data_IF_658456870459
#
_entry.id   IF_658456870459
#
_cell.length_a   1.000
_cell.length_b   1.000
_cell.length_c   1.000
_cell.angle_alpha   90.00
_cell.angle_beta   90.00
_cell.angle_gamma   90.00
#
_symmetry.space_group_name_H-M   'P 1'
#
loop_
_entity.id
_entity.type
_entity.pdbx_description
1 polymer ?
#
# COMPACT_ATOMS: atom_id res chain seq x y z
N UNK A 1 8.54 -28.06 0.29
CA UNK A 1 6.83 -28.19 -0.70
C UNK A 1 6.36 -27.18 0.65
N UNK A 2 6.05 -27.36 2.08
CA UNK A 2 5.05 -26.36 2.83
C UNK A 2 5.39 -24.93 2.51
N UNK A 3 6.51 -24.73 2.98
CA UNK A 3 7.00 -22.83 2.56
C UNK A 3 6.46 -22.18 1.42
N UNK A 4 6.70 -22.92 0.37
CA UNK A 4 6.32 -22.21 -0.96
C UNK A 4 5.01 -22.13 -1.23
N UNK A 5 4.12 -23.29 -0.48
CA UNK A 5 2.89 -23.20 0.09
C UNK A 5 1.99 -21.93 0.54
N UNK A 6 2.84 -21.86 1.32
CA UNK A 6 2.18 -20.28 2.57
C UNK A 6 2.64 -19.06 1.48
N UNK A 7 4.13 -18.67 0.88
CA UNK A 7 4.11 -17.97 -0.04
C UNK A 7 3.30 -17.94 -0.90
N UNK A 8 2.83 -18.55 -1.37
CA UNK A 8 1.70 -18.35 -2.64
C UNK A 8 0.46 -18.15 -2.11
N UNK A 9 0.07 -19.18 -0.97
CA UNK A 9 -1.20 -18.47 0.13
C UNK A 9 -1.44 -16.93 0.26
N UNK A 10 -0.31 -16.71 0.56
CA UNK A 10 -0.06 -15.18 1.21
C UNK A 10 -0.47 -13.92 0.30
N UNK A 11 0.53 -14.45 -1.05
CA UNK A 11 0.18 -13.73 -2.29
C UNK A 11 -0.99 -13.61 -2.87
N UNK A 12 -1.77 -14.50 -2.70
CA UNK A 12 -3.05 -14.68 -2.97
C UNK A 12 -4.36 -13.64 -2.16
N UNK A 13 -3.93 -13.94 -0.78
CA UNK A 13 -4.57 -13.16 0.20
C UNK A 13 -3.87 -11.64 -0.45
N UNK A 14 -2.85 -11.33 -0.65
CA UNK A 14 -2.87 -10.04 -0.30
C UNK A 14 -3.53 -9.53 -1.76
N UNK A 15 -3.24 -10.21 -3.39
CA UNK A 15 -4.20 -9.85 -3.86
C UNK A 15 -5.67 -9.82 -3.90
N UNK A 16 -6.16 -10.46 -2.79
CA UNK A 16 -7.83 -10.27 -2.84
C UNK A 16 -8.11 -9.09 -2.08
N UNK A 17 -7.35 -8.78 -0.98
CA UNK A 17 -7.10 -7.30 0.20
C UNK A 17 -6.95 -6.60 -0.63
N UNK A 18 -6.12 -6.03 -1.59
CA UNK A 18 -5.78 -4.83 -2.18
C UNK A 18 -6.72 -4.18 -3.45
N UNK A 19 -7.65 -4.39 -3.53
CA UNK A 19 -9.07 -4.27 -4.27
C UNK A 19 -9.01 -2.63 -4.09
N UNK A 20 -8.59 -2.20 -3.27
CA UNK A 20 -8.78 -0.70 -3.04
C UNK A 20 -7.78 0.14 -4.00
N UNK A 21 -7.29 -0.44 -4.47
CA UNK A 21 -6.39 0.64 -5.64
C UNK A 21 -6.90 0.64 -7.07
N UNK A 22 -8.37 0.08 -6.97
CA UNK A 22 -9.00 -0.21 -8.10
C UNK A 22 -9.78 0.67 -7.96
N UNK A 23 -9.89 1.92 -6.56
CA UNK A 23 -10.94 2.56 -6.37
C UNK A 23 -11.91 3.47 -6.83
N UNK A 24 -11.16 4.32 -8.32
CA UNK A 24 -11.21 4.60 -9.03
C UNK A 24 -12.51 4.58 -10.23
N UNK A 25 -12.57 3.06 -10.53
CA UNK A 25 -13.16 2.45 -11.38
C UNK A 25 -15.10 2.41 -10.08
N UNK A 26 -14.82 1.98 -9.47
CA UNK A 26 -16.09 1.93 -8.50
C UNK A 26 -16.48 3.74 -8.27
N UNK A 27 -15.49 4.56 -7.94
CA UNK A 27 -15.45 5.71 -7.42
C UNK A 27 -16.68 6.41 -9.24
N UNK A 28 -16.52 6.00 -9.84
CA UNK A 28 -16.60 6.81 -10.98
C UNK A 28 -18.58 6.21 -11.00
N UNK A 29 -18.62 4.88 -11.09
CA UNK A 29 -19.88 3.93 -11.10
C UNK A 29 -20.59 4.61 -9.72
N UNK A 30 -20.48 5.04 -8.77
CA UNK A 30 -20.83 5.41 -7.55
C UNK A 30 -21.47 6.95 -7.55
N UNK A 31 -20.58 7.71 -8.59
CA UNK A 31 -20.90 8.81 -9.26
C UNK A 31 -22.42 8.54 -10.19
N UNK A 32 -22.18 8.16 -10.61
CA UNK A 32 -22.56 7.95 -12.30
C UNK A 32 -24.41 7.38 -11.93
N UNK A 33 -24.39 6.68 -11.07
CA UNK A 33 -25.58 5.41 -10.76
C UNK A 33 -26.25 5.77 -9.59
N UNK A 34 -25.62 7.05 -8.62
CA UNK A 34 -26.15 7.04 -6.95
C UNK A 34 -25.94 8.70 -6.94
N UNK A 35 -24.99 9.34 -7.91
CA UNK A 35 -24.73 11.03 -7.55
C UNK A 35 -24.05 11.13 -6.59
N UNK A 36 -23.33 10.04 -6.07
CA UNK A 36 -22.03 10.57 -5.15
C UNK A 36 -21.14 11.74 -5.51
N UNK A 37 -21.13 12.73 -4.55
CA UNK A 37 -19.88 13.96 -4.54
C UNK A 37 -18.98 13.24 -5.15
N UNK A 38 -17.80 13.58 -5.62
CA UNK A 38 -16.04 13.39 -5.86
C UNK A 38 -15.72 13.33 -4.19
N UNK A 39 -16.07 14.13 -3.12
CA UNK A 39 -15.87 14.13 -1.65
C UNK A 39 -15.83 12.93 -1.02
N UNK A 40 -17.20 12.64 -1.37
CA UNK A 40 -17.93 11.27 -0.42
C UNK A 40 -17.03 10.11 -1.25
N UNK A 41 -16.80 9.80 -2.37
CA UNK A 41 -16.20 9.17 -2.74
C UNK A 41 -14.62 9.18 -2.25
N UNK A 42 -14.21 10.12 -2.16
CA UNK A 42 -12.95 9.99 -1.91
C UNK A 42 -12.68 9.88 0.02
N UNK A 43 -13.39 9.84 0.42
CA UNK A 43 -13.66 10.04 2.03
C UNK A 43 -13.73 8.19 2.63
N UNK A 44 -14.71 7.93 1.54
CA UNK A 44 -14.63 6.19 1.43
C UNK A 44 -12.97 5.55 1.20
N UNK A 45 -12.52 6.32 0.03
CA UNK A 45 -11.25 6.06 -0.12
C UNK A 45 -10.31 6.14 1.74
N UNK A 46 -10.49 7.38 1.67
CA UNK A 46 -9.54 7.78 2.99
C UNK A 46 -9.52 7.34 4.22
N UNK A 47 -11.28 7.16 4.89
CA UNK A 47 -11.58 5.91 5.72
C UNK A 47 -10.72 4.48 5.71
N UNK A 48 -10.55 4.05 4.52
CA UNK A 48 -10.41 2.48 4.54
C UNK A 48 -8.84 2.56 4.45
N UNK A 49 -8.09 3.59 4.19
CA UNK A 49 -6.54 3.49 4.22
C UNK A 49 -6.22 4.21 5.99
N UNK A 50 -7.19 4.80 6.12
CA UNK A 50 -6.57 5.20 7.93
C UNK A 50 -7.03 3.81 9.02
N UNK A 51 -8.50 3.33 8.51
CA UNK A 51 -8.65 1.85 9.26
C UNK A 51 -7.80 1.30 9.29
N UNK A 52 -7.57 0.31 7.63
CA UNK A 52 -6.34 -0.29 7.23
C UNK A 52 -5.30 -0.73 8.37
N UNK A 53 -4.63 0.30 8.62
CA UNK A 53 -3.28 -0.01 9.16
C UNK A 53 -3.52 0.21 10.82
N UNK A 54 -4.50 1.48 11.62
CA UNK A 54 -5.42 1.01 12.92
C UNK A 54 -5.47 0.04 13.23
N UNK A 55 -6.27 -1.04 12.21
CA UNK A 55 -6.77 -2.32 12.53
C UNK A 55 -5.19 -3.44 12.58
N UNK A 56 -4.42 -2.92 12.10
CA UNK A 56 -3.09 -3.87 11.71
C UNK A 56 -2.81 -3.74 13.65
N UNK A 57 -2.71 -2.60 14.51
CA UNK A 57 -2.33 -2.74 15.42
C UNK A 57 -3.69 -3.90 16.40
N UNK A 58 -4.61 -4.08 16.44
CA UNK A 58 -5.21 -5.24 16.95
C UNK A 58 -4.70 -6.80 16.47
N UNK A 59 -4.78 -6.38 15.53
CA UNK A 59 -4.64 -8.01 14.76
C UNK A 59 -2.82 -8.21 15.15
N UNK A 60 -1.86 -7.43 15.43
CA UNK A 60 -0.77 -7.69 15.79
C UNK A 60 -0.39 -8.03 17.58
N UNK A 61 -1.83 -7.55 18.16
CA UNK A 61 -1.86 -8.32 19.94
C UNK A 61 -2.75 -9.66 19.42
N UNK A 62 -3.76 -9.69 18.51
CA UNK A 62 -4.62 -11.20 18.24
C UNK A 62 -3.62 -12.34 17.92
N UNK A 63 -2.43 -11.62 16.93
CA UNK A 63 -1.33 -12.88 16.03
C UNK A 63 -0.77 -13.81 17.08
N UNK A 64 -0.86 -13.22 18.38
CA UNK A 64 -0.05 -13.91 19.31
C UNK A 64 -1.05 -15.13 20.33
N UNK A 65 -2.28 -14.77 20.14
CA UNK A 65 -3.55 -15.87 20.20
C UNK A 65 -4.31 -16.79 19.38
N UNK A 66 -4.38 -15.94 18.37
CA UNK A 66 -5.08 -16.36 17.24
C UNK A 66 -4.52 -17.36 16.12
N UNK A 67 -2.92 -17.00 16.06
CA UNK A 67 -2.45 -17.50 14.72
C UNK A 67 -2.51 -17.27 13.70
N UNK A 68 -1.86 -16.74 12.55
CA UNK A 68 -2.28 -16.46 11.33
C UNK A 68 -3.72 -16.94 10.51
N UNK A 69 -3.40 -18.41 10.91
CA UNK A 69 -5.01 -18.94 10.05
C UNK A 69 -5.90 -18.53 10.44
N UNK A 70 -6.35 -18.14 11.94
CA UNK A 70 -7.37 -17.56 12.43
C UNK A 70 -7.64 -16.22 12.40
N UNK A 71 -6.43 -15.60 12.39
CA UNK A 71 -6.31 -14.08 11.73
C UNK A 71 -6.92 -13.78 10.51
N UNK A 72 -6.53 -14.76 9.10
CA UNK A 72 -6.63 -14.67 7.87
C UNK A 72 -8.44 -14.77 7.71
N UNK A 73 -9.09 -16.13 8.68
CA UNK A 73 -10.44 -16.05 8.82
C UNK A 73 -11.01 -14.68 9.52
N UNK A 74 -10.97 -14.62 10.38
CA UNK A 74 -11.61 -12.55 10.87
C UNK A 74 -11.41 -12.03 9.42
N UNK A 75 -10.07 -11.82 8.82
CA UNK A 75 -9.95 -10.87 7.64
C UNK A 75 -11.03 -11.41 6.70
N UNK A 76 -11.57 -12.70 6.35
CA UNK A 76 -12.71 -12.54 5.27
C UNK A 76 -14.40 -12.63 5.93
N UNK A 77 -14.07 -12.43 6.83
CA UNK A 77 -15.57 -12.32 7.94
C UNK A 77 -15.76 -10.76 7.51
N UNK A 78 -14.75 -10.04 8.00
CA UNK A 78 -14.50 -8.50 7.86
C UNK A 78 -14.93 -7.95 6.20
N UNK A 79 -13.96 -8.35 5.81
CA UNK A 79 -14.14 -8.10 4.03
C UNK A 79 -15.55 -8.56 3.19
N UNK A 80 -15.82 -9.87 3.45
CA UNK A 80 -16.98 -10.45 2.89
C UNK A 80 -17.77 -9.28 3.73
N UNK A 81 -17.97 -9.16 5.07
CA UNK A 81 -19.55 -8.38 5.54
C UNK A 81 -19.54 -6.78 5.31
N UNK A 82 -18.02 -6.56 4.82
CA UNK A 82 -17.78 -4.71 4.63
C UNK A 82 -18.48 -4.68 2.96
N UNK A 83 -18.31 -5.68 1.94
CA UNK A 83 -18.90 -5.82 0.87
C UNK A 83 -20.13 -6.19 1.03
N UNK A 84 -20.38 -7.36 1.01
CA UNK A 84 -22.37 -7.18 1.66
C UNK A 84 -23.01 -6.22 2.04
N UNK A 85 -22.18 -5.57 3.26
CA UNK A 85 -23.32 -4.77 3.98
C UNK A 85 -23.07 -3.23 3.40
N UNK A 86 -21.97 -2.92 2.12
CA UNK A 86 -22.23 -2.23 0.74
C UNK A 86 -23.35 -2.41 -0.10
N UNK A 87 -23.36 -4.07 -0.91
CA UNK A 87 -24.33 -4.27 -2.13
C UNK A 87 -26.05 -4.50 -1.42
N UNK A 88 -25.84 -4.36 -0.30
CA UNK A 88 -27.10 -4.65 0.37
C UNK A 88 -27.87 -3.14 1.14
N UNK A 89 -26.90 -1.73 0.33
CA UNK A 89 -26.87 -0.43 0.27
C UNK A 89 -28.38 0.50 0.11
N UNK A 90 -28.87 0.06 -1.33
CA UNK A 90 -29.51 0.32 -1.81
C UNK A 90 -28.91 2.08 -2.24
N UNK A 91 -27.57 2.52 -2.28
CA UNK A 91 -26.98 3.73 -2.90
C UNK A 91 -26.55 4.15 -1.35
N UNK A 92 -26.95 4.16 -0.20
CA UNK A 92 -27.15 4.51 1.03
C UNK A 92 -25.50 4.53 1.41
N UNK A 93 -25.27 6.51 1.42
CA UNK A 93 -23.75 6.20 1.37
C UNK A 93 -23.26 5.83 2.81
N UNK A 94 -23.57 6.10 4.02
CA UNK A 94 -23.56 5.73 5.07
C UNK A 94 -23.07 4.11 5.55
N UNK A 95 -23.84 3.23 4.79
CA UNK A 95 -23.63 1.90 4.10
C UNK A 95 -22.46 1.58 3.80
N UNK A 96 -22.49 2.10 2.30
CA UNK A 96 -20.43 2.49 1.73
C UNK A 96 -19.96 2.29 2.29
N UNK A 97 -20.01 3.76 3.50
CA UNK A 97 -18.63 4.29 4.14
C UNK A 97 -18.06 2.94 5.50
N UNK A 98 -19.50 2.57 5.88
CA UNK A 98 -18.84 1.71 6.80
C UNK A 98 -18.72 0.00 6.44
N UNK A 99 -19.35 -0.41 4.90
CA UNK A 99 -19.03 -1.59 4.66
C UNK A 99 -17.06 -0.98 3.67
N UNK A 100 -17.42 -0.58 3.12
CA UNK A 100 -16.15 -0.62 2.15
C UNK A 100 -14.74 0.27 2.72
N UNK A 101 -15.42 1.39 3.29
CA UNK A 101 -14.43 2.20 4.63
C UNK A 101 -13.83 1.31 5.32
N UNK A 102 -14.19 1.29 6.43
CA UNK A 102 -14.59 0.39 7.95
C UNK A 102 -14.16 -0.60 8.08
N UNK A 103 -15.23 -1.85 7.45
CA UNK A 103 -15.59 -3.08 7.50
C UNK A 103 -14.22 -4.03 6.73
N UNK A 104 -14.25 -3.62 5.77
CA UNK A 104 -13.03 -4.18 4.58
C UNK A 104 -12.10 -3.48 5.06
N UNK A 105 -11.94 -2.01 5.81
CA UNK A 105 -10.62 -1.64 5.88
C UNK A 105 -9.59 -2.89 7.24
N UNK A 106 -10.89 -3.36 8.28
CA UNK A 106 -10.25 -3.98 9.14
C UNK A 106 -10.10 -5.34 8.69
N UNK A 107 -10.59 -5.84 7.78
CA UNK A 107 -10.58 -6.98 7.66
C UNK A 107 -8.90 -7.12 6.28
N UNK A 108 -8.65 -5.77 6.07
CA UNK A 108 -7.42 -5.40 5.30
C UNK A 108 -6.48 -6.02 6.17
N UNK A 109 -6.87 -5.42 7.80
CA UNK A 109 -5.56 -4.99 8.57
C UNK A 109 -5.28 -6.24 9.03
N UNK A 110 -5.68 -7.24 9.04
CA UNK A 110 -6.02 -8.88 9.98
C UNK A 110 -5.00 -9.39 8.99
N UNK A 111 -5.79 -9.31 7.98
CA UNK A 111 -5.10 -10.31 6.12
C UNK A 111 -3.92 -9.69 6.47
N UNK A 112 -3.74 -8.94 6.08
CA UNK A 112 -2.25 -7.97 5.70
C UNK A 112 -1.29 -8.33 6.34
N UNK A 113 -1.16 -8.19 7.89
CA UNK A 113 -0.29 -8.08 8.71
C UNK A 113 0.10 -9.84 8.84
N UNK A 114 -0.98 -11.01 8.46
CA UNK A 114 -1.03 -11.94 8.51
C UNK A 114 -0.10 -12.77 7.55
N UNK A 115 -0.68 -11.99 6.12
CA UNK A 115 0.22 -12.64 5.19
C UNK A 115 1.53 -11.87 4.86
N UNK A 116 1.99 -11.14 5.58
CA UNK A 116 2.97 -10.14 5.59
C UNK A 116 4.34 -11.17 6.39
N UNK A 117 3.58 -11.14 7.84
CA UNK A 117 4.37 -11.96 8.71
C UNK A 117 5.17 -13.38 8.55
N UNK A 118 4.41 -13.94 7.96
CA UNK A 118 4.12 -15.20 8.25
C UNK A 118 5.23 -16.20 7.27
N UNK A 119 4.82 -15.90 5.92
CA UNK A 119 6.17 -15.93 4.98
C UNK A 119 7.63 -15.66 5.17
N UNK A 120 8.10 -14.55 5.88
CA UNK A 120 9.22 -14.60 6.79
C UNK A 120 9.58 -15.35 7.61
N UNK A 121 9.09 -16.07 8.42
CA UNK A 121 9.12 -16.99 9.52
C UNK A 121 9.54 -18.32 8.37
N UNK A 122 9.76 -18.34 7.28
CA UNK A 122 9.73 -19.73 6.69
C UNK A 122 11.10 -19.15 5.74
N UNK A 123 11.63 -18.07 5.55
CA UNK A 123 12.61 -17.53 4.82
C UNK A 123 13.17 -16.78 5.34
N UNK A 124 13.99 -16.84 6.78
CA UNK A 124 15.06 -16.07 7.57
C UNK A 124 16.07 -15.10 6.86
N UNK A 125 16.56 -15.87 5.67
CA UNK A 125 18.17 -15.34 4.78
C UNK A 125 17.45 -14.14 3.78
N UNK A 126 15.85 -14.56 3.40
CA UNK A 126 15.39 -13.94 2.35
C UNK A 126 13.86 -13.18 2.23
N UNK A 127 14.61 -12.69 3.59
CA UNK A 127 13.76 -11.44 3.94
C UNK A 127 12.77 -10.47 2.90
N UNK A 128 13.94 -9.78 2.32
CA UNK A 128 13.70 -8.73 1.52
C UNK A 128 12.55 -8.80 0.18
N UNK A 129 13.56 -10.36 -0.06
CA UNK A 129 12.33 -10.78 -1.66
C UNK A 129 11.26 -11.27 -1.23
N UNK A 130 11.04 -12.16 -0.12
CA UNK A 130 9.81 -13.04 0.26
C UNK A 130 8.57 -12.26 0.62
N UNK A 131 8.72 -11.00 1.01
CA UNK A 131 7.87 -9.65 1.65
C UNK A 131 7.52 -8.75 0.51
N UNK A 132 9.10 -8.67 -0.80
CA UNK A 132 8.74 -8.02 -2.08
C UNK A 132 7.29 -8.93 -2.86
N UNK A 133 7.90 -10.43 -2.99
CA UNK A 133 6.47 -10.99 -3.67
C UNK A 133 5.49 -11.07 -3.42
N UNK A 134 5.29 -10.79 -1.53
CA UNK A 134 4.15 -11.53 -1.06
C UNK A 134 3.38 -9.79 -1.19
N UNK A 135 3.86 -8.90 -1.04
CA UNK A 135 3.30 -7.70 -0.58
C UNK A 135 2.79 -7.17 -2.57
N UNK A 136 3.65 -7.50 -3.68
CA UNK A 136 3.64 -7.35 -4.51
C UNK A 136 2.53 -7.75 -4.92
N UNK A 137 1.92 -8.88 -4.94
CA UNK A 137 0.27 -9.37 -5.03
C UNK A 137 -0.75 -8.07 -4.43
N UNK A 138 -0.36 -7.74 -3.19
CA UNK A 138 -1.35 -6.08 -2.97
C UNK A 138 -1.11 -5.45 -4.16
N UNK A 139 0.15 -4.97 -4.53
CA UNK A 139 0.00 -4.25 -5.63
C UNK A 139 -0.64 -4.56 -6.72
N UNK A 140 -0.49 -5.75 -7.60
CA UNK A 140 -0.95 -6.21 -8.75
C UNK A 140 -2.51 -5.94 -8.79
N UNK A 141 -3.22 -6.16 -7.25
CA UNK A 141 -4.60 -6.28 -6.44
C UNK A 141 -5.79 -5.55 -7.70
N UNK A 142 -5.40 -4.63 -8.41
CA UNK A 142 -5.74 -3.16 -8.88
C UNK A 142 -5.97 -4.21 -10.43
N UNK A 143 -5.21 -4.44 -10.81
CA UNK A 143 -5.37 -4.93 -12.49
C UNK A 143 -6.39 -6.11 -12.49
N UNK A 144 -6.07 -7.40 -11.45
CA UNK A 144 -7.12 -7.87 -11.09
C UNK A 144 -8.45 -7.94 -10.50
N UNK A 145 -8.66 -6.97 -9.94
CA UNK A 145 -9.87 -6.42 -9.15
C UNK A 145 -10.64 -5.52 -10.24
N UNK A 146 -9.94 -4.41 -11.23
CA UNK A 146 -10.47 -4.02 -12.28
C UNK A 146 -10.93 -4.88 -13.38
N UNK A 147 -10.13 -5.73 -13.89
CA UNK A 147 -10.47 -6.45 -14.96
C UNK A 147 -11.83 -7.34 -14.84
N UNK A 148 -11.85 -7.88 -13.23
CA UNK A 148 -13.71 -8.38 -12.69
C UNK A 148 -14.45 -7.77 -13.11
N UNK A 149 -14.24 -6.50 -11.94
CA UNK A 149 -15.22 -5.55 -12.00
C UNK A 149 -15.47 -4.86 -13.16
N UNK A 150 -14.99 -4.97 -13.96
CA UNK A 150 -15.38 -4.46 -15.65
C UNK A 150 -16.27 -5.66 -16.84
N UNK A 151 -15.97 -6.51 -16.62
CA UNK A 151 -16.26 -8.45 -16.46
C UNK A 151 -17.97 -7.90 -16.51
N UNK A 152 -17.87 -7.66 -15.09
CA UNK A 152 -19.34 -8.11 -14.52
C UNK A 152 -19.85 -6.68 -14.83
N UNK A 153 -19.61 -5.61 -14.66
CA UNK A 153 -20.16 -4.24 -15.28
C UNK A 153 -20.12 -4.58 -16.94
N UNK A 154 -19.80 -5.07 -17.63
CA UNK A 154 -20.13 -4.78 -19.05
C UNK A 154 -20.99 -5.88 -19.86
N UNK A 155 -21.64 -7.10 -18.15
CA UNK A 155 -22.47 -7.90 -17.88
C UNK A 155 -24.10 -7.39 -17.84
N UNK A 156 -24.15 -6.19 -17.58
CA UNK A 156 -24.87 -5.30 -17.10
C UNK A 156 -25.47 -5.96 -15.61
N UNK A 157 -24.57 -6.17 -15.03
CA UNK A 157 -24.27 -6.12 -13.73
C UNK A 157 -24.16 -4.45 -12.85
N UNK A 158 -25.22 -4.37 -11.54
CA UNK A 158 -24.88 -3.32 -11.18
C UNK A 158 -23.62 -3.19 -10.38
N UNK A 159 -23.23 -2.15 -9.75
CA UNK A 159 -21.96 -2.01 -8.91
C UNK A 159 -22.22 -2.59 -7.35
N UNK A 160 -23.40 -2.21 -6.89
CA UNK A 160 -23.78 -2.78 -5.89
C UNK A 160 -23.81 -4.53 -6.14
N UNK A 161 -24.20 -5.13 -7.05
CA UNK A 161 -23.92 -6.85 -7.27
C UNK A 161 -22.37 -7.01 -7.38
N UNK A 162 -22.14 -6.52 -8.33
CA UNK A 162 -20.37 -6.26 -8.14
C UNK A 162 -19.78 -6.38 -6.72
N UNK A 163 -20.25 -5.96 -6.02
CA UNK A 163 -19.57 -5.63 -4.65
C UNK A 163 -19.76 -7.16 -4.01
N UNK A 164 -21.41 -7.54 -4.09
CA UNK A 164 -21.68 -9.14 -3.95
C UNK A 164 -21.03 -10.18 -4.14
N UNK A 165 -20.50 -10.07 -5.65
CA UNK A 165 -19.72 -11.16 -6.19
C UNK A 165 -18.74 -11.11 -5.50
N UNK A 166 -17.97 -10.06 -5.70
CA UNK A 166 -16.15 -9.43 -5.11
C UNK A 166 -15.92 -9.98 -3.82
N UNK A 167 -17.10 -9.67 -2.89
CA UNK A 167 -17.18 -10.18 -1.55
C UNK A 167 -17.64 -11.23 -1.03
N UNK A 168 -18.15 -12.01 -2.13
CA UNK A 168 -18.41 -13.99 -1.59
C UNK A 168 -17.24 -14.50 -2.33
N UNK A 169 -16.25 -14.15 -3.46
CA UNK A 169 -15.76 -14.75 -4.11
C UNK A 169 -14.09 -14.91 -3.46
N UNK A 170 -13.75 -13.38 -3.23
CA UNK A 170 -12.61 -13.23 -3.00
C UNK A 170 -12.14 -13.32 -1.26
N UNK A 171 -13.61 -12.99 -0.61
CA UNK A 171 -13.92 -14.07 0.58
C UNK A 171 -13.74 -15.05 0.60
N UNK A 172 -14.28 -15.93 -0.27
CA UNK A 172 -14.23 -17.60 0.11
C UNK A 172 -12.84 -17.67 -0.70
N UNK A 173 -11.98 -17.16 -0.82
CA UNK A 173 -10.41 -17.73 -1.52
C UNK A 173 -9.66 -16.96 -0.38
N UNK A 174 -9.64 -16.13 0.15
CA UNK A 174 -8.88 -15.66 1.39
C UNK A 174 -9.67 -16.53 2.59
N UNK A 175 -10.04 -17.32 2.29
CA UNK A 175 -10.65 -18.64 3.95
C UNK A 175 -10.03 -19.95 3.09
N UNK A 176 -10.36 -19.92 2.09
CA UNK A 176 -9.51 -21.41 1.26
C UNK A 176 -7.79 -21.42 1.23
N UNK A 177 -7.13 -19.95 1.37
CA UNK A 177 -5.88 -19.50 1.48
C UNK A 177 -5.50 -19.86 3.04
N UNK A 178 -6.07 -19.68 3.84
CA UNK A 178 -5.97 -19.35 5.11
C UNK A 178 -5.92 -20.59 6.20
N UNK A 179 -6.46 -21.69 5.46
CA UNK A 179 -6.14 -23.77 5.29
C UNK A 179 -4.43 -23.99 5.06
N UNK A 180 -4.00 -23.22 4.12
CA UNK A 180 -2.52 -23.18 3.93
C UNK A 180 -1.77 -22.18 4.52
N UNK A 181 -1.88 -21.58 5.69
CA UNK A 181 -0.88 -20.80 6.22
C UNK A 181 -0.51 -21.86 7.21
N UNK A 182 0.79 -22.45 7.51
CA UNK A 182 1.22 -23.44 8.33
C UNK A 182 2.41 -22.37 8.74
N UNK A 183 2.53 -21.91 10.30
CA UNK A 183 4.11 -21.99 10.94
C UNK A 183 4.92 -23.45 10.59
N UNK A 184 6.06 -22.64 10.45
CA UNK A 184 7.47 -23.54 10.79
C UNK A 184 7.12 -24.61 12.05
N UNK A 185 7.94 -25.57 11.82
CA UNK A 185 8.09 -26.37 12.69
C UNK A 185 8.57 -25.97 13.98
N UNK A 186 8.54 -25.85 15.37
CA UNK A 186 9.72 -24.95 16.23
C UNK A 186 9.47 -23.86 15.82
N UNK A 187 8.92 -23.32 15.68
CA UNK A 187 8.04 -21.74 15.60
C UNK A 187 7.27 -21.47 16.99
N UNK A 188 8.56 -21.19 17.88
CA UNK A 188 7.68 -21.05 19.48
C UNK A 188 7.17 -19.47 18.90
N UNK A 189 6.03 -18.93 18.95
CA UNK A 189 6.24 -17.65 19.10
C UNK A 189 6.61 -16.78 20.30
N UNK A 190 7.63 -16.51 20.94
CA UNK A 190 7.77 -15.83 21.99
C UNK A 190 7.35 -14.54 22.95
N UNK A 191 6.02 -15.17 23.81
CA UNK A 191 5.64 -14.06 24.00
C UNK A 191 6.63 -13.47 24.77
N UNK A 192 7.29 -12.50 24.27
CA UNK A 192 8.40 -11.81 25.20
C UNK A 192 7.70 -11.21 26.33
N UNK A 193 7.39 -11.28 27.25
CA UNK A 193 7.41 -10.46 28.43
C UNK A 193 7.94 -9.20 28.49
N UNK A 194 8.79 -8.75 27.70
CA UNK A 194 9.55 -7.81 27.50
C UNK A 194 8.71 -6.86 26.77
N UNK A 195 8.55 -5.89 27.84
CA UNK A 195 7.76 -4.97 27.65
C UNK A 195 8.97 -3.96 26.98
N UNK A 196 9.13 -4.35 25.38
CA UNK A 196 10.30 -3.36 24.56
C UNK A 196 9.39 -2.15 24.35
N UNK A 197 10.09 -1.11 24.79
CA UNK A 197 9.66 0.20 25.27
C UNK A 197 10.59 0.58 24.14
N UNK A 198 9.73 0.19 22.60
CA UNK A 198 10.46 0.13 21.31
C UNK A 198 9.72 1.57 20.79
N UNK A 199 8.73 2.38 21.40
CA UNK A 199 8.45 3.63 21.17
C UNK A 199 9.35 4.63 21.66
N UNK A 200 10.37 4.25 23.00
CA UNK A 200 11.33 4.76 23.47
C UNK A 200 13.07 4.81 22.81
N UNK A 201 12.93 4.46 21.52
CA UNK A 201 14.47 3.62 21.02
C UNK A 201 13.97 4.81 19.51
N UNK A 202 15.07 5.22 19.51
CA UNK A 202 15.74 5.82 17.95
C UNK A 202 15.26 5.14 16.70
N UNK A 203 15.61 3.78 16.88
CA UNK A 203 15.41 3.12 16.03
C UNK A 203 13.68 3.03 15.23
N UNK A 204 12.69 2.69 16.25
CA UNK A 204 11.52 3.24 15.78
C UNK A 204 10.69 4.84 15.25
N UNK A 205 11.41 5.43 16.12
CA UNK A 205 10.87 6.36 15.30
C UNK A 205 11.58 6.66 13.81
N UNK A 206 13.02 6.19 13.83
CA UNK A 206 13.82 6.39 12.04
C UNK A 206 12.55 5.81 10.91
N UNK A 207 12.04 4.59 11.64
CA UNK A 207 11.48 3.75 10.89
C UNK A 207 10.05 4.44 10.48
N UNK A 208 9.41 4.92 11.78
CA UNK A 208 8.10 5.72 11.19
C UNK A 208 8.34 6.75 10.43
N UNK A 209 9.33 7.77 10.99
CA UNK A 209 9.31 9.39 10.09
C UNK A 209 9.85 8.90 9.07
N UNK A 210 11.15 7.78 8.47
CA UNK A 210 11.13 7.67 7.19
C UNK A 210 9.82 6.34 6.62
N UNK A 211 9.24 5.99 6.92
CA UNK A 211 8.22 5.64 6.20
C UNK A 211 6.71 6.62 6.02
N UNK A 212 6.87 7.17 6.99
CA UNK A 212 5.67 8.61 6.69
C UNK A 212 6.41 9.53 5.74
N UNK A 213 7.68 10.09 5.72
CA UNK A 213 8.21 10.92 4.51
C UNK A 213 7.91 10.17 3.00
N UNK A 214 7.99 8.91 3.31
CA UNK A 214 8.47 8.46 1.66
C UNK A 214 6.92 8.08 1.36
N UNK A 215 6.17 7.43 1.95
CA UNK A 215 4.39 7.27 1.35
C UNK A 215 3.92 8.55 1.34
N UNK A 216 4.03 9.68 2.15
CA UNK A 216 3.93 11.15 1.90
C UNK A 216 3.96 11.48 0.34
N UNK A 217 5.34 11.60 0.01
CA UNK A 217 5.32 11.81 -0.99
C UNK A 217 4.90 11.82 -2.55
N UNK A 218 5.17 9.90 -2.29
CA UNK A 218 4.36 8.70 -3.33
C UNK A 218 3.42 9.29 -3.10
N UNK A 219 2.07 9.08 -2.12
CA UNK A 219 0.85 9.53 -2.44
C UNK A 219 0.02 11.04 -2.96
N UNK A 220 0.77 11.58 -2.37
CA UNK A 220 0.95 13.11 -3.13
C UNK A 220 0.85 13.30 -4.21
N UNK A 221 2.43 12.16 -4.70
CA UNK A 221 2.16 12.43 -6.28
C UNK A 221 1.19 11.53 -6.99
N UNK A 222 0.54 10.32 -6.38
CA UNK A 222 -0.02 9.68 -7.24
C UNK A 222 -1.52 9.84 -7.19
N UNK A 223 -1.82 10.82 -6.52
CA UNK A 223 -3.20 11.50 -6.13
C UNK A 223 -3.39 12.67 -6.90
N UNK A 224 -2.14 13.56 -7.61
CA UNK A 224 -2.04 14.68 -8.57
C UNK A 224 -1.44 14.65 -9.93
N UNK A 225 -0.71 12.95 -10.28
CA UNK A 225 0.07 12.79 -11.47
C UNK A 225 -1.04 13.09 -12.68
N UNK A 226 -2.02 12.89 -13.07
CA UNK A 226 -3.15 12.80 -14.07
C UNK A 226 -2.99 14.63 -14.07
N UNK A 227 -3.52 15.15 -12.89
CA UNK A 227 -3.39 16.84 -12.94
C UNK A 227 -2.06 17.79 -13.08
N UNK A 228 -0.92 17.12 -13.25
CA UNK A 228 0.54 17.45 -13.09
C UNK A 228 0.75 17.25 -14.57
N UNK A 229 0.34 16.44 -15.16
CA UNK A 229 0.52 15.97 -16.80
C UNK A 229 -0.17 16.34 -17.53
N UNK A 230 -1.66 16.86 -17.09
CA UNK A 230 -2.16 17.87 -17.88
C UNK A 230 -2.10 19.22 -18.03
N UNK A 231 -1.40 19.53 -16.79
CA UNK A 231 -0.78 21.20 -16.94
C UNK A 231 -0.26 21.15 -17.82
N UNK A 232 1.09 19.96 -18.15
CA UNK A 232 1.82 20.27 -19.30
C UNK A 232 1.30 19.94 -20.71
N UNK A 233 -0.14 19.76 -20.90
CA UNK A 233 -0.96 19.15 -22.25
C UNK A 233 -0.71 17.96 -22.73
N UNK A 234 -0.56 16.77 -21.60
CA UNK A 234 -0.27 15.52 -22.34
C UNK A 234 -2.32 15.09 -22.43
N UNK A 235 -2.11 14.30 -23.57
CA UNK A 235 -3.27 13.79 -23.75
C UNK A 235 -4.36 12.76 -22.81
N UNK A 236 -4.89 12.74 -22.48
CA UNK A 236 -5.77 11.76 -21.47
C UNK A 236 -5.33 10.37 -21.85
N UNK A 237 -5.41 10.08 -22.86
CA UNK A 237 -4.26 8.08 -23.08
C UNK A 237 -3.41 7.82 -22.37
N UNK A 238 -2.06 9.46 -22.40
CA UNK A 238 -1.11 9.22 -22.01
C UNK A 238 -1.12 9.01 -20.67
N UNK A 239 -1.98 10.13 -20.01
CA UNK A 239 -2.31 10.16 -18.76
C UNK A 239 -2.53 8.93 -17.90
N UNK A 240 -3.63 8.10 -18.60
CA UNK A 240 -4.23 6.60 -18.13
C UNK A 240 -2.75 5.92 -18.07
N UNK A 241 -2.33 5.58 -18.95
CA UNK A 241 -1.08 5.09 -19.29
C UNK A 241 -0.20 5.24 -18.32
N UNK A 242 0.55 6.71 -17.94
CA UNK A 242 1.01 6.71 -16.75
C UNK A 242 0.82 6.33 -15.27
N UNK A 243 -0.50 6.40 -14.70
CA UNK A 243 -1.16 5.92 -13.82
C UNK A 243 -0.74 4.79 -13.91
N UNK A 244 -0.64 3.75 -14.77
CA UNK A 244 -1.19 2.55 -14.92
C UNK A 244 0.41 2.34 -14.84
N UNK A 245 1.39 2.94 -15.31
CA UNK A 245 2.75 2.21 -15.83
C UNK A 245 3.36 2.43 -13.99
N UNK A 246 2.95 3.69 -13.23
CA UNK A 246 3.33 3.97 -11.76
C UNK A 246 2.80 2.44 -11.02
N UNK A 247 1.45 2.10 -11.00
CA UNK A 247 1.06 0.92 -10.55
C UNK A 247 1.97 -0.20 -10.74
N UNK A 248 1.79 -0.77 -12.22
CA UNK A 248 3.02 -1.86 -12.65
C UNK A 248 3.93 -1.86 -11.63
N UNK A 249 4.98 -0.30 -12.44
CA UNK A 249 6.40 0.01 -11.51
C UNK A 249 5.97 -0.14 -10.42
N UNK A 250 5.39 0.35 -9.51
CA UNK A 250 5.01 -0.18 -8.15
C UNK A 250 5.54 -1.32 -7.13
N UNK A 251 4.24 -2.61 -8.35
CA UNK A 251 4.28 -4.04 -8.13
C UNK A 251 5.82 -4.76 -8.20
N UNK A 252 6.44 -4.04 -9.43
CA UNK A 252 8.00 -4.02 -9.53
C UNK A 252 8.91 -4.22 -8.58
N UNK A 253 9.07 -2.45 -8.37
CA UNK A 253 9.67 -2.14 -6.83
C UNK A 253 9.42 -2.94 -5.81
N UNK A 254 8.84 -3.36 -5.73
CA UNK A 254 8.28 -4.16 -4.07
C UNK A 254 9.32 -5.50 -4.35
N UNK A 255 8.88 -6.05 -4.99
CA UNK A 255 10.21 -7.30 -5.33
C UNK A 255 11.25 -6.63 -5.97
N UNK A 256 11.84 -6.14 -6.72
CA UNK A 256 13.44 -5.65 -6.67
C UNK A 256 13.73 -4.67 -5.67
N UNK A 257 13.29 -3.87 -4.83
CA UNK A 257 14.06 -3.51 -3.64
C UNK A 257 13.90 -4.36 -2.54
N UNK A 258 13.18 -5.16 -2.46
CA UNK A 258 13.15 -6.39 -1.48
C UNK A 258 13.94 -7.28 -1.80
N UNK A 259 15.09 -7.66 -3.08
CA UNK A 259 15.52 -8.23 -3.63
C UNK A 259 16.74 -7.40 -3.14
N UNK A 260 17.01 -6.53 -3.63
CA UNK A 260 18.47 -5.87 -3.37
C UNK A 260 18.66 -5.46 -1.70
N UNK A 261 18.03 -5.33 -1.45
CA UNK A 261 17.53 -5.43 0.47
C UNK A 261 18.52 -6.73 0.94
N UNK A 262 18.33 -7.81 0.44
CA UNK A 262 19.08 -9.07 0.99
C UNK A 262 20.35 -8.75 0.69
N UNK A 263 20.78 -7.94 0.23
CA UNK A 263 22.29 -8.16 -0.34
C UNK A 263 23.01 -6.99 0.30
N UNK A 264 22.36 -5.91 0.59
CA UNK A 264 22.92 -4.62 0.63
C UNK A 264 22.59 -4.14 2.03
N UNK A 265 22.09 -5.21 2.84
CA UNK A 265 20.70 -4.39 3.75
C UNK A 265 19.78 -3.30 3.17
N UNK A 266 18.55 -3.60 4.75
CA UNK A 266 17.24 -2.96 3.89
C UNK A 266 17.68 -1.17 4.67
N UNK A 267 18.23 -0.97 5.52
CA UNK A 267 18.69 0.64 5.45
C UNK A 267 19.30 1.13 4.91
N UNK A 268 20.19 0.45 4.17
CA UNK A 268 20.88 1.15 2.62
C UNK A 268 19.80 0.96 1.56
N UNK A 269 19.15 0.66 1.43
CA UNK A 269 18.10 0.15 -0.08
C UNK A 269 16.71 0.95 0.50
N UNK A 270 16.73 1.51 2.02
CA UNK A 270 15.79 2.37 1.99
C UNK A 270 16.01 3.98 1.53
N UNK A 271 17.63 4.13 1.74
CA UNK A 271 18.07 5.01 0.95
C UNK A 271 18.01 5.42 -0.26
N UNK A 272 18.75 4.49 -0.45
CA UNK A 272 18.47 4.39 -2.00
C UNK A 272 17.13 4.25 -2.68
N UNK A 273 15.99 3.67 -2.14
CA UNK A 273 15.05 3.66 -2.82
C UNK A 273 14.23 5.19 -2.84
N UNK A 274 13.79 6.04 -1.56
CA UNK A 274 13.58 7.26 -1.09
C UNK A 274 14.28 8.09 -1.81
N UNK A 275 15.82 8.08 -2.48
CA UNK A 275 16.04 8.85 -2.91
C UNK A 275 16.26 9.03 -4.22
N UNK A 276 15.80 7.75 -5.05
CA UNK A 276 15.43 7.17 -6.25
C UNK A 276 13.73 8.14 -7.07
N UNK A 277 13.11 7.66 -5.83
CA UNK A 277 11.67 8.47 -5.59
C UNK A 277 11.67 9.59 -5.48
N UNK A 278 12.42 10.37 -4.61
CA UNK A 278 12.52 12.20 -4.84
C UNK A 278 13.35 12.77 -5.88
N UNK A 279 14.27 12.10 -6.19
CA UNK A 279 14.83 12.44 -7.53
C UNK A 279 14.00 12.67 -8.83
N UNK A 280 13.53 10.82 -9.02
CA UNK A 280 12.18 11.40 -9.68
C UNK A 280 10.65 12.16 -10.05
N UNK A 281 10.64 12.55 -8.29
CA UNK A 281 9.45 13.35 -8.50
C UNK A 281 10.34 14.42 -9.03
N UNK A 282 11.17 15.11 -8.45
CA UNK A 282 11.75 16.36 -8.73
C UNK A 282 11.60 16.80 -10.04
N UNK A 283 12.41 15.54 -11.24
CA UNK A 283 12.33 15.70 -12.89
C UNK A 283 11.38 16.05 -13.13
N UNK A 284 9.91 14.87 -12.67
CA UNK A 284 8.56 15.28 -13.25
C UNK A 284 8.01 16.86 -13.37
N UNK A 285 8.25 17.66 -12.45
CA UNK A 285 8.28 19.05 -12.26
C UNK A 285 8.80 19.99 -12.70
N UNK A 286 10.42 19.22 -12.56
CA UNK A 286 11.24 20.31 -13.61
C UNK A 286 11.91 19.96 -14.38
N UNK A 287 11.58 19.59 -15.35
CA UNK A 287 12.09 18.87 -16.46
C UNK A 287 13.87 19.82 -17.12
N UNK A 288 13.65 21.15 -16.89
CA UNK A 288 14.75 21.41 -17.06
C UNK A 288 15.93 21.39 -16.63
N UNK A 289 16.20 20.65 -15.44
CA UNK A 289 17.16 19.86 -14.63
C UNK A 289 17.91 19.33 -15.61
N UNK A 290 16.98 18.61 -16.48
CA UNK A 290 17.75 17.12 -17.69
C UNK A 290 17.61 17.58 -19.07
N UNK A 291 17.71 19.38 -18.99
CA UNK A 291 18.06 20.12 -20.07
C UNK A 291 16.45 20.10 -21.04
N UNK A 292 15.06 19.60 -20.67
CA UNK A 292 14.01 19.39 -21.33
C UNK A 292 13.05 20.76 -21.07
N UNK A 293 13.10 21.28 -22.14
CA UNK A 293 11.67 23.16 -21.92
C UNK A 293 10.56 22.38 -21.21
N UNK A 294 10.16 21.56 -21.15
CA UNK A 294 8.98 20.69 -20.91
C UNK A 294 8.67 19.36 -20.92
N UNK A 295 7.55 18.91 -19.71
CA UNK A 295 7.60 17.68 -19.72
C UNK A 295 7.01 16.75 -20.99
N UNK A 296 7.64 16.29 -21.80
CA UNK A 296 7.31 15.38 -22.86
C UNK A 296 6.12 14.24 -22.45
N UNK A 297 5.21 13.85 -23.06
CA UNK A 297 4.53 12.40 -23.13
C UNK A 297 5.77 11.46 -22.57
N UNK A 298 6.54 11.20 -23.36
CA UNK A 298 7.48 9.79 -23.01
C UNK A 298 7.48 10.17 -21.76
N UNK A 299 8.65 11.43 -21.23
CA UNK A 299 9.10 12.06 -19.90
C UNK A 299 8.20 11.60 -19.23
N UNK A 300 6.59 11.66 -19.13
CA UNK A 300 5.90 11.61 -18.83
C UNK A 300 5.75 10.30 -17.64
N UNK A 301 5.71 9.33 -18.87
CA UNK A 301 4.96 7.30 -19.05
C UNK A 301 6.45 7.43 -18.23
N UNK A 302 7.85 7.47 -18.32
CA UNK A 302 8.86 6.96 -17.77
C UNK A 302 9.39 7.17 -16.01
N UNK A 303 9.18 8.96 -16.15
CA UNK A 303 9.32 9.54 -14.84
C UNK A 303 7.80 8.63 -14.02
N UNK A 304 6.64 8.89 -14.13
CA UNK A 304 5.80 8.47 -13.54
C UNK A 304 5.78 6.76 -12.99
N UNK A 305 6.73 5.68 -14.34
CA UNK A 305 6.65 4.35 -13.31
C UNK A 305 8.18 4.68 -13.03
N UNK A 306 8.94 5.12 -12.87
CA UNK A 306 10.37 5.62 -11.85
C UNK A 306 9.59 5.89 -10.39
N UNK A 307 8.85 6.75 -10.71
CA UNK A 307 7.95 7.39 -8.99
C UNK A 307 8.09 5.70 -8.47
N UNK A 308 6.97 5.01 -9.28
CA UNK A 308 5.73 4.24 -8.52
C UNK A 308 6.84 2.94 -7.86
N UNK A 309 8.16 2.74 -8.55
CA UNK A 309 9.14 1.68 -8.50
C UNK A 309 9.58 2.17 -7.05
N UNK A 310 10.22 3.69 -6.92
CA UNK A 310 10.71 3.97 -6.13
C UNK A 310 9.75 3.80 -4.60
N UNK A 311 8.39 4.20 -4.95
CA UNK A 311 7.28 4.11 -3.85
C UNK A 311 7.04 2.34 -3.91
N UNK A 312 7.33 1.47 -4.51
CA UNK A 312 7.02 0.43 -3.82
C UNK A 312 7.99 -0.04 -2.93
N UNK A 313 9.06 0.75 -2.85
CA UNK A 313 10.20 -0.09 -1.81
C UNK A 313 9.78 -0.17 -0.17
N UNK A 314 8.76 1.39 0.03
CA UNK A 314 8.18 1.64 1.15
C UNK A 314 7.17 0.35 1.45
N UNK A 315 7.10 -0.31 0.89
CA UNK A 315 5.73 -1.33 1.88
C UNK A 315 6.87 -2.76 2.22
N UNK A 316 7.82 -3.15 1.31
CA UNK A 316 8.66 -3.95 1.61
C UNK A 316 9.88 -3.73 2.80
N UNK A 317 10.24 -2.48 2.50
CA UNK A 317 11.88 -2.20 3.53
C UNK A 317 11.81 -2.00 4.54
N UNK A 318 10.77 -1.18 4.96
CA UNK A 318 10.19 -0.78 6.32
C UNK A 318 9.83 -1.60 6.77
N UNK A 319 9.14 -2.89 6.23
CA UNK A 319 8.53 -4.26 7.05
C UNK A 319 9.93 -4.95 6.94
N UNK A 320 11.01 -5.37 6.39
CA UNK A 320 12.05 -6.13 6.75
C UNK A 320 13.03 -5.16 7.37
N UNK A 321 12.66 -3.93 7.71
CA UNK A 321 14.38 -3.28 9.01
C UNK A 321 13.27 -3.55 10.10
N UNK A 322 12.14 -3.14 10.18
CA UNK A 322 11.46 -3.93 11.15
C UNK A 322 11.56 -4.87 11.94
N UNK A 323 11.50 -5.91 11.03
CA UNK A 323 12.40 -7.30 11.40
C UNK A 323 13.63 -7.31 11.95
N UNK A 324 14.50 -6.29 11.06
CA UNK A 324 16.20 -6.61 11.36
C UNK A 324 16.31 -5.89 12.68
N UNK A 325 15.38 -5.09 12.97
CA UNK A 325 15.87 -4.31 14.34
C UNK A 325 15.50 -4.80 15.50
N UNK A 326 14.19 -5.06 15.32
CA UNK A 326 13.44 -5.79 16.50
C UNK A 326 12.76 -7.32 16.92
N UNK A 327 13.54 -7.92 15.80
CA UNK A 327 13.38 -9.37 15.40
C UNK A 327 12.57 -10.22 15.01
N UNK A 328 12.39 -10.92 14.01
CA UNK A 328 10.81 -11.84 13.28
C UNK A 328 9.78 -11.81 14.19
N UNK A 329 10.34 -12.55 15.75
CA UNK A 329 8.98 -12.87 16.34
C UNK A 329 7.66 -11.57 16.99
N UNK A 330 8.89 -9.96 16.60
CA UNK A 330 8.36 -9.24 16.92
C UNK A 330 7.89 -8.33 16.49
N UNK A 331 8.03 -8.64 14.99
CA UNK A 331 7.41 -7.77 13.82
C UNK A 331 6.33 -7.58 13.82
N UNK A 332 5.17 -8.68 14.25
CA UNK A 332 4.18 -8.47 13.83
C UNK A 332 2.91 -7.57 15.02
N UNK A 333 3.80 -7.34 16.05
CA UNK A 333 3.62 -6.49 17.10
C UNK A 333 3.76 -4.68 16.88
N UNK A 334 5.13 -4.95 16.14
CA UNK A 334 5.78 -3.78 16.73
C UNK A 334 5.09 -2.84 14.60
N UNK A 335 5.60 -3.45 14.11
CA UNK A 335 5.74 -3.05 12.23
C UNK A 335 3.99 -2.40 12.61
N UNK A 336 2.88 -2.85 12.96
CA UNK A 336 1.64 -1.86 12.84
C UNK A 336 1.80 -0.73 12.92
N UNK A 337 3.00 -0.32 14.33
CA UNK A 337 2.69 0.53 15.23
C UNK A 337 3.86 1.73 13.88
N UNK A 338 4.51 1.11 13.25
CA UNK A 338 5.91 1.97 12.31
C UNK A 338 4.63 2.32 11.04
N UNK A 339 3.44 1.00 10.77
CA UNK A 339 2.51 1.21 9.61
C UNK A 339 1.77 2.21 9.47
N UNK A 340 1.41 3.07 11.02
CA UNK A 340 0.73 4.20 10.82
C UNK A 340 1.29 5.57 10.32
N UNK A 341 2.70 5.15 10.49
CA UNK A 341 2.92 6.22 9.08
C UNK A 341 2.55 6.79 7.75
N UNK A 342 1.97 5.60 7.03
CA UNK A 342 1.22 5.30 6.09
C UNK A 342 -0.40 5.66 6.10
N UNK A 343 -0.31 5.64 7.50
CA UNK A 343 -1.79 6.69 7.72
C UNK A 343 -2.21 7.61 7.54
N UNK A 344 -1.23 8.34 8.29
CA UNK A 344 -1.04 9.93 8.35
C UNK A 344 -0.57 10.41 7.30
N UNK A 345 0.24 9.42 6.00
CA UNK A 345 0.84 9.91 4.82
C UNK A 345 -0.65 10.32 3.96
N UNK A 346 -1.61 8.67 4.28
CA UNK A 346 -2.57 8.76 3.51
C UNK A 346 -3.78 9.86 2.92
N UNK A 347 -3.42 10.50 5.10
CA UNK A 347 -4.96 11.80 5.38
C UNK A 347 -3.92 12.89 4.66
N UNK A 348 -2.62 13.12 5.00
CA UNK A 348 -2.00 14.32 4.65
C UNK A 348 -1.10 14.49 3.50
N UNK A 349 -0.77 13.37 2.64
CA UNK A 349 -0.21 13.69 1.44
C UNK A 349 -1.25 14.38 0.49
N UNK A 350 -2.21 13.71 -0.05
CA UNK A 350 -3.39 13.96 -0.78
C UNK A 350 -4.00 15.20 -0.71
N UNK A 351 -4.16 15.11 0.53
CA UNK A 351 -4.93 16.88 1.26
C UNK A 351 -3.97 17.99 1.02
N UNK A 352 -2.68 18.38 1.31
CA UNK A 352 -1.66 18.95 1.16
C UNK A 352 -1.25 19.65 -0.60
N UNK A 353 -1.68 17.78 -1.27
CA UNK A 353 -1.63 17.99 -2.67
C UNK A 353 -2.76 19.08 -3.08
N UNK A 354 -4.07 18.86 -3.03
CA UNK A 354 -5.25 19.42 -3.38
C UNK A 354 -5.31 21.15 -2.85
N UNK A 355 -5.26 21.37 -1.32
CA UNK A 355 -4.83 22.49 -0.67
C UNK A 355 -4.12 23.40 -1.64
N UNK A 356 -3.21 23.08 -1.84
CA UNK A 356 -1.57 24.00 -2.30
C UNK A 356 -2.67 24.48 -3.65
N UNK A 357 -2.61 23.49 -4.31
CA UNK A 357 -3.08 23.27 -5.98
C UNK A 357 -4.31 24.64 -5.73
N UNK A 358 -5.27 24.60 -4.89
CA UNK A 358 -6.03 25.42 -4.69
C UNK A 358 -5.75 27.13 -4.58
N UNK A 359 -5.01 26.85 -3.32
CA UNK A 359 -4.11 28.24 -3.26
C UNK A 359 -3.52 28.97 -4.59
N UNK A 360 -2.48 28.12 -5.23
CA UNK A 360 -1.47 28.48 -6.19
C UNK A 360 -1.73 28.36 -7.59
N UNK A 361 -2.99 27.98 -7.61
CA UNK A 361 -3.19 27.47 -9.28
C UNK A 361 -2.02 26.85 -9.97
N UNK A 362 -1.31 26.02 -9.09
CA UNK A 362 -0.05 24.92 -10.00
C UNK A 362 0.12 23.87 -9.15
N UNK A 363 0.70 22.64 -9.55
CA UNK A 363 1.25 21.43 -8.80
C UNK A 363 3.06 21.55 -8.44
N UNK A 364 3.94 23.10 -8.81
CA UNK A 364 5.02 23.31 -8.45
C UNK A 364 5.20 23.05 -7.28
N UNK A 365 4.91 23.68 -6.19
CA UNK A 365 4.80 23.50 -5.16
C UNK A 365 4.49 22.34 -4.53
N UNK A 366 3.48 21.29 -4.12
CA UNK A 366 3.19 20.39 -4.15
C UNK A 366 4.29 19.49 -4.65
N UNK A 367 4.95 19.36 -5.68
CA UNK A 367 5.84 18.58 -6.32
C UNK A 367 7.13 18.47 -5.65
N UNK A 368 7.47 20.09 -5.50
CA UNK A 368 8.94 20.40 -4.62
C UNK A 368 8.48 19.57 -3.42
N UNK A 369 7.34 19.95 -2.16
CA UNK A 369 7.21 19.64 -0.96
C UNK A 369 7.58 17.71 -0.90
N UNK A 370 7.08 17.14 -1.79
CA UNK A 370 7.04 15.70 -2.24
C UNK A 370 8.47 15.41 -2.58
N UNK A 371 8.81 16.15 -3.28
CA UNK A 371 10.80 15.43 -3.64
C UNK A 371 11.06 15.92 -2.05
N UNK A 372 11.29 16.76 -1.65
CA UNK A 372 12.29 17.20 -0.67
C UNK A 372 11.46 16.25 0.53
N UNK A 373 10.04 15.63 0.73
CA UNK A 373 9.72 14.98 1.83
C UNK A 373 10.38 13.48 1.52
N UNK A 374 10.55 13.22 0.41
CA UNK A 374 10.90 11.62 0.17
C UNK A 374 12.95 11.69 0.10
N UNK A 375 13.49 12.97 -0.45
CA UNK A 375 15.00 13.47 -0.05
C UNK A 375 15.53 13.40 1.85
N UNK A 376 14.20 13.85 1.86
CA UNK A 376 14.50 14.05 3.76
C UNK A 376 14.02 12.31 4.10
N UNK A 377 13.36 11.80 3.80
CA UNK A 377 12.91 10.61 4.48
C UNK A 377 14.83 9.84 4.49
N UNK A 378 15.22 9.45 2.70
CA UNK A 378 15.88 8.67 2.40
C UNK A 378 17.52 9.51 3.46
N UNK A 379 18.00 10.80 3.88
CA UNK A 379 18.63 11.13 5.15
C UNK A 379 18.35 10.79 6.02
N UNK A 380 17.11 10.04 6.37
CA UNK A 380 17.38 9.40 7.88
C UNK A 380 18.33 8.27 7.85
N UNK A 381 18.35 7.91 6.58
CA UNK A 381 19.12 6.60 6.54
C UNK A 381 20.50 6.86 6.18
N UNK A 382 20.69 7.78 6.05
CA UNK A 382 22.41 8.52 5.79
C UNK A 382 23.36 7.52 6.58
N UNK A 383 23.32 7.67 7.65
CA UNK A 383 23.88 7.39 8.64
C UNK A 383 24.14 5.43 9.04
N UNK A 384 23.60 4.91 8.29
CA UNK A 384 23.26 3.26 7.94
C UNK A 384 24.39 3.20 7.01
N UNK A 385 24.93 4.47 5.67
CA UNK A 385 25.65 3.90 5.12
C UNK A 385 27.24 4.65 5.80
N UNK A 386 27.43 5.33 6.71
CA UNK A 386 28.62 5.33 7.73
C UNK A 386 29.13 4.72 8.65
N UNK A 387 28.12 3.82 8.79
CA UNK A 387 28.39 2.50 9.79
C UNK A 387 28.87 1.06 9.19
N UNK A 388 28.80 1.53 8.05
CA UNK A 388 29.80 0.15 7.12
C UNK A 388 31.21 0.39 7.68
#
# INVERSE_FOLDING_TARGET
MRRYITVAASFVIMLCLGGMFAWSLIAKELTEVYGFSAARTQLVFGIFFTVFPVAMLFAGKAEKRLGPRNMTIISSLFFTAGYLLSSFSNGNYLLILTGMGVMAGIGTGFGYLAALTLPVRWFPDKKGLITGVVVAGFGFAAIFYSLFAEYLLNSGREILEVFKIIGITYGAVIVAMAFLLINPAGFTQIISKIKVRFANTSKFYKLFFGLFLGTFAGLLMIGNLTPVGAESGISNNILVLGVSGFAVANSAGRVTWGFISDYIGAGLTILFALAFQGVSILLIGYPNIIGQSTLTPTLYLVLSAMIGFGFGGNFVLFAKETAQFFGIPNMGAIYPYVFLGYSFAGLLGPLTGGVLFDIFKSYDLPILISAVMSIAGAGIFLTDYFRR
#
